data_IF_800404451193
#
_entry.id   IF_800404451193
#
_cell.length_a   1.000
_cell.length_b   1.000
_cell.length_c   1.000
_cell.angle_alpha   90.00
_cell.angle_beta   90.00
_cell.angle_gamma   90.00
#
_symmetry.space_group_name_H-M   'P 1'
#
loop_
_entity.id
_entity.type
_entity.pdbx_description
1 polymer ?
#
# COMPACT_ATOMS: atom_id res chain seq x y z
N UNK A 1 27.81 -14.31 -38.89
CA UNK A 1 27.96 -15.47 -38.50
C UNK A 1 27.36 -15.68 -36.81
N UNK A 2 26.24 -16.55 -37.32
CA UNK A 2 25.27 -16.70 -35.81
C UNK A 2 25.71 -17.91 -35.15
N UNK A 3 26.42 -17.90 -33.97
CA UNK A 3 26.85 -19.42 -32.94
C UNK A 3 25.52 -19.62 -32.30
N UNK A 4 25.00 -20.44 -32.35
CA UNK A 4 23.79 -21.23 -31.76
C UNK A 4 24.06 -21.66 -30.28
N UNK A 5 23.43 -21.38 -29.55
CA UNK A 5 23.55 -21.60 -28.28
C UNK A 5 22.47 -22.44 -27.63
N UNK A 6 22.93 -23.89 -27.94
CA UNK A 6 22.15 -24.62 -27.16
C UNK A 6 22.73 -24.91 -25.67
N UNK A 7 21.42 -24.54 -25.01
CA UNK A 7 21.64 -24.79 -23.41
C UNK A 7 20.44 -25.71 -23.06
N UNK A 8 20.77 -26.88 -22.86
CA UNK A 8 19.64 -27.92 -22.69
C UNK A 8 19.97 -27.93 -20.92
N UNK A 9 18.46 -27.66 -20.40
CA UNK A 9 17.70 -28.13 -19.29
C UNK A 9 18.74 -28.15 -17.71
N UNK A 10 18.94 -27.44 -17.01
CA UNK A 10 18.80 -27.84 -15.82
C UNK A 10 17.86 -26.89 -15.20
N UNK A 11 16.83 -27.88 -14.41
CA UNK A 11 15.74 -27.04 -13.72
C UNK A 11 15.70 -26.45 -12.38
N UNK A 12 16.72 -25.54 -12.35
CA UNK A 12 16.84 -24.90 -11.44
C UNK A 12 15.80 -24.17 -10.39
N UNK A 13 15.06 -24.82 -9.61
CA UNK A 13 14.05 -24.24 -9.05
C UNK A 13 14.55 -22.88 -8.31
N UNK A 14 14.94 -21.67 -8.84
CA UNK A 14 15.23 -20.45 -8.44
C UNK A 14 13.71 -20.02 -7.36
N UNK A 15 14.45 -19.51 -6.19
CA UNK A 15 13.41 -18.30 -5.79
C UNK A 15 12.65 -18.06 -5.89
N UNK A 16 11.39 -17.43 -5.85
CA UNK A 16 10.46 -16.21 -6.08
C UNK A 16 11.17 -15.11 -5.79
N UNK A 17 11.91 -14.54 -4.64
CA UNK A 17 12.82 -13.56 -5.06
C UNK A 17 14.17 -13.18 -5.80
N UNK A 18 14.59 -14.44 -6.18
CA UNK A 18 15.64 -14.26 -7.20
C UNK A 18 15.13 -14.32 -8.55
N UNK A 19 13.71 -14.92 -9.30
CA UNK A 19 13.25 -14.74 -10.14
C UNK A 19 12.84 -13.41 -10.71
N UNK A 20 12.08 -12.64 -9.48
CA UNK A 20 11.68 -11.18 -9.76
C UNK A 20 12.91 -10.47 -9.98
N UNK A 21 13.89 -10.57 -9.03
CA UNK A 21 15.17 -9.89 -8.84
C UNK A 21 15.76 -10.21 -10.71
N UNK A 22 15.71 -11.06 -11.03
CA UNK A 22 16.49 -11.57 -12.52
C UNK A 22 15.78 -10.39 -13.48
N UNK A 23 14.32 -10.62 -13.25
CA UNK A 23 12.99 -9.87 -14.07
C UNK A 23 13.20 -8.38 -14.04
N UNK A 24 13.45 -7.87 -12.75
CA UNK A 24 13.30 -6.60 -12.25
C UNK A 24 14.78 -5.69 -13.21
N UNK A 25 15.86 -6.93 -12.87
CA UNK A 25 17.28 -6.10 -13.39
C UNK A 25 17.18 -6.31 -14.85
N UNK A 26 16.98 -7.09 -15.40
CA UNK A 26 16.84 -7.11 -16.61
C UNK A 26 15.63 -5.93 -17.35
N UNK A 27 14.93 -5.56 -16.72
CA UNK A 27 13.84 -4.18 -16.91
C UNK A 27 14.67 -3.23 -17.01
N UNK A 28 15.09 -3.38 -15.70
CA UNK A 28 15.99 -1.86 -15.48
C UNK A 28 17.24 -1.51 -16.37
N UNK A 29 17.77 -2.74 -16.77
CA UNK A 29 18.92 -3.13 -17.88
C UNK A 29 18.41 -2.46 -19.12
N UNK A 30 17.33 -3.15 -19.94
CA UNK A 30 16.83 -2.20 -20.60
C UNK A 30 16.40 -0.73 -21.09
N UNK A 31 15.65 -0.59 -19.41
CA UNK A 31 15.35 0.80 -19.78
C UNK A 31 16.24 1.54 -19.51
N UNK A 32 17.52 1.37 -18.73
CA UNK A 32 19.03 2.31 -19.50
C UNK A 32 19.56 2.57 -20.63
N UNK A 33 19.23 1.18 -21.20
CA UNK A 33 20.09 1.11 -22.11
C UNK A 33 19.35 1.70 -23.64
N UNK A 34 17.41 1.86 -23.10
CA UNK A 34 17.00 2.69 -24.17
C UNK A 34 17.16 3.91 -23.90
N UNK A 35 17.19 4.67 -22.57
CA UNK A 35 17.40 5.97 -22.06
C UNK A 35 18.68 6.34 -22.68
N UNK A 36 20.34 5.56 -22.44
CA UNK A 36 21.17 6.09 -23.44
C UNK A 36 20.97 6.14 -24.51
N UNK A 37 20.21 4.86 -25.11
CA UNK A 37 20.09 5.39 -26.82
C UNK A 37 19.68 6.54 -27.37
N UNK A 38 18.19 7.11 -26.74
CA UNK A 38 17.24 7.99 -26.88
C UNK A 38 18.34 9.38 -26.28
N UNK A 39 19.08 9.51 -25.23
CA UNK A 39 20.21 11.19 -25.09
C UNK A 39 20.55 10.57 -26.30
N UNK A 40 21.77 9.47 -26.62
CA UNK A 40 22.52 9.62 -27.77
C UNK A 40 22.25 9.93 -29.23
N UNK A 41 20.70 9.52 -29.45
CA UNK A 41 20.23 10.53 -30.43
C UNK A 41 19.58 11.40 -30.05
N UNK A 42 19.79 12.21 -29.78
CA UNK A 42 19.07 13.29 -29.04
C UNK A 42 20.26 14.15 -30.28
N UNK A 43 21.63 13.69 -29.12
CA UNK A 43 22.82 14.76 -28.84
C UNK A 43 23.28 14.51 -30.69
N UNK A 44 23.37 13.10 -31.50
CA UNK A 44 23.46 13.18 -33.08
C UNK A 44 22.75 13.92 -33.83
N UNK A 45 21.31 14.00 -33.29
CA UNK A 45 20.27 14.66 -33.82
C UNK A 45 20.38 16.45 -33.99
N UNK A 46 21.13 16.74 -32.57
CA UNK A 46 21.60 17.96 -32.30
C UNK A 46 22.28 18.34 -32.94
N UNK A 47 23.43 17.99 -32.80
CA UNK A 47 24.75 17.99 -34.13
C UNK A 47 25.02 17.62 -35.55
N UNK A 48 24.11 16.96 -35.86
CA UNK A 48 23.27 17.17 -37.13
C UNK A 48 22.97 18.34 -37.74
N UNK A 49 21.98 19.22 -36.82
CA UNK A 49 21.19 20.03 -37.19
C UNK A 49 22.30 21.24 -37.00
N UNK A 50 23.69 20.76 -36.22
CA UNK A 50 24.39 22.34 -36.05
C UNK A 50 24.84 22.22 -37.24
N UNK A 51 25.26 21.08 -37.55
CA UNK A 51 26.42 20.84 -38.68
C UNK A 51 25.71 21.02 -40.04
N UNK A 52 24.23 20.93 -40.08
CA UNK A 52 23.54 21.04 -41.07
C UNK A 52 23.29 22.63 -41.47
N UNK A 53 23.08 23.10 -40.26
CA UNK A 53 22.98 24.76 -40.33
C UNK A 53 24.58 25.48 -40.91
N UNK A 54 25.85 25.22 -40.30
CA UNK A 54 27.04 25.41 -40.40
C UNK A 54 27.21 25.20 -42.16
N UNK A 55 27.37 23.84 -42.84
CA UNK A 55 27.95 23.56 -44.73
C UNK A 55 26.21 24.18 -45.19
N UNK A 56 24.95 24.35 -44.60
CA UNK A 56 23.68 24.87 -45.56
C UNK A 56 24.37 26.21 -45.87
N UNK A 57 24.95 26.97 -44.44
CA UNK A 57 25.07 28.57 -45.25
C UNK A 57 25.86 28.78 -45.99
N UNK A 58 27.59 28.18 -46.07
CA UNK A 58 28.33 27.49 -46.80
C UNK A 58 27.59 27.34 -48.25
N UNK A 59 27.03 25.97 -48.65
CA UNK A 59 26.43 26.01 -49.32
C UNK A 59 25.66 27.43 -50.35
N UNK A 60 25.04 28.02 -49.79
CA UNK A 60 23.83 28.97 -50.17
C UNK A 60 24.96 30.20 -50.32
N UNK A 61 25.89 30.66 -49.87
CA UNK A 61 26.94 31.71 -50.26
C UNK A 61 27.78 31.12 -51.75
N UNK A 62 28.01 30.44 -51.46
CA UNK A 62 28.57 29.18 -52.80
C UNK A 62 27.53 29.40 -54.36
N UNK A 63 26.45 29.23 -54.40
CA UNK A 63 25.74 29.29 -54.79
C UNK A 63 25.34 30.71 -55.75
N UNK A 64 25.28 31.84 -54.13
CA UNK A 64 24.93 32.93 -54.68
C UNK A 64 26.30 33.71 -55.21
N UNK A 65 27.64 33.35 -55.15
CA UNK A 65 28.29 33.69 -55.82
C UNK A 65 28.59 33.16 -56.96
N UNK A 66 28.17 31.78 -57.47
CA UNK A 66 28.38 31.32 -58.86
C UNK A 66 27.13 31.49 -59.60
N UNK A 67 25.71 32.23 -59.13
CA UNK A 67 24.70 32.53 -59.78
C UNK A 67 25.04 33.98 -60.08
N UNK A 68 25.78 34.90 -59.80
CA UNK A 68 26.18 36.38 -59.49
C UNK A 68 27.20 36.63 -60.79
N UNK A 69 28.29 35.93 -60.91
CA UNK A 69 29.14 35.46 -61.91
C UNK A 69 28.72 35.45 -63.13
N UNK A 70 27.68 34.39 -63.39
CA UNK A 70 26.81 33.71 -64.56
C UNK A 70 26.00 34.46 -65.03
N UNK A 71 25.52 35.03 -64.51
CA UNK A 71 24.69 36.10 -65.24
C UNK A 71 24.14 37.53 -64.51
N UNK A 72 25.13 38.04 -64.85
CA UNK A 72 25.60 39.97 -65.05
C UNK A 72 24.23 40.18 -65.20
N UNK A 73 23.61 41.11 -64.50
CA UNK A 73 22.40 41.94 -65.19
C UNK A 73 21.12 41.46 -64.91
N UNK A 74 20.38 40.41 -64.50
CA UNK A 74 19.21 39.50 -63.91
C UNK A 74 19.23 39.04 -62.59
N UNK A 75 18.67 40.16 -61.73
CA UNK A 75 19.21 40.21 -60.65
C UNK A 75 17.59 39.17 -60.34
N UNK A 76 16.47 39.36 -60.53
CA UNK A 76 15.48 38.57 -60.33
C UNK A 76 15.76 36.70 -60.45
N UNK A 77 16.43 36.36 -61.16
CA UNK A 77 16.73 34.95 -61.54
C UNK A 77 17.98 34.36 -60.19
N UNK A 78 18.68 35.52 -59.46
CA UNK A 78 19.50 34.84 -58.71
C UNK A 78 18.92 35.09 -57.27
N UNK A 79 17.88 35.99 -57.76
CA UNK A 79 16.67 36.27 -56.21
C UNK A 79 16.05 34.56 -56.11
N UNK A 80 15.65 34.12 -57.12
CA UNK A 80 15.01 33.17 -56.87
C UNK A 80 15.66 31.35 -57.16
N UNK A 81 16.67 31.63 -57.50
CA UNK A 81 17.65 30.63 -57.13
C UNK A 81 18.09 30.55 -56.18
N UNK A 82 18.50 32.00 -55.30
CA UNK A 82 18.26 31.77 -53.89
C UNK A 82 17.74 31.15 -52.77
N UNK A 83 16.54 31.73 -53.47
CA UNK A 83 15.09 31.30 -52.33
C UNK A 83 14.93 30.30 -52.44
N UNK A 84 15.16 29.34 -53.58
CA UNK A 84 14.57 27.96 -54.48
C UNK A 84 15.69 27.24 -53.21
N UNK A 85 16.98 27.51 -53.01
CA UNK A 85 18.36 26.62 -52.43
C UNK A 85 17.41 26.61 -50.50
N UNK A 86 17.31 28.05 -50.61
CA UNK A 86 16.99 27.83 -48.88
C UNK A 86 15.12 27.66 -48.34
N UNK A 87 14.54 27.30 -49.80
CA UNK A 87 13.42 26.21 -49.57
C UNK A 87 13.81 24.88 -49.50
N UNK A 88 14.53 24.60 -50.41
CA UNK A 88 15.24 23.08 -50.35
C UNK A 88 15.85 22.75 -49.12
N UNK A 89 16.57 23.72 -48.45
CA UNK A 89 17.15 23.26 -46.89
C UNK A 89 16.52 23.46 -45.84
N UNK A 90 15.45 23.97 -46.08
CA UNK A 90 14.14 24.35 -44.64
C UNK A 90 12.96 22.62 -44.91
N UNK A 91 12.90 22.49 -46.05
CA UNK A 91 12.20 21.02 -46.29
C UNK A 91 13.12 20.20 -45.56
N UNK A 92 14.45 19.66 -46.27
CA UNK A 92 15.39 19.25 -45.61
C UNK A 92 15.14 18.80 -44.01
N UNK A 93 15.25 20.25 -43.17
CA UNK A 93 15.39 20.35 -42.27
C UNK A 93 13.95 19.43 -40.97
N UNK A 94 13.02 20.10 -42.07
CA UNK A 94 11.71 19.72 -41.44
C UNK A 94 11.23 17.91 -41.50
N UNK A 95 11.36 17.96 -42.39
CA UNK A 95 11.56 15.93 -42.59
C UNK A 95 12.28 15.17 -42.11
N UNK A 96 13.71 15.85 -41.60
CA UNK A 96 14.47 15.37 -40.74
C UNK A 96 14.12 15.51 -39.49
N UNK A 97 14.03 16.69 -39.06
CA UNK A 97 13.11 17.00 -37.90
C UNK A 97 11.78 15.70 -37.14
N UNK A 98 11.09 16.10 -38.21
CA UNK A 98 9.86 14.87 -38.39
C UNK A 98 9.72 13.74 -38.49
N UNK A 99 10.76 12.95 -38.95
CA UNK A 99 11.46 11.22 -39.17
C UNK A 99 11.78 11.32 -37.46
N UNK A 100 13.08 12.18 -37.11
CA UNK A 100 13.52 11.71 -35.67
C UNK A 100 12.63 11.93 -34.52
N UNK A 101 11.56 13.33 -34.33
CA UNK A 101 10.64 13.16 -33.61
C UNK A 101 9.36 11.56 -33.65
N UNK A 102 9.11 11.28 -34.87
CA UNK A 102 8.44 10.02 -34.81
C UNK A 102 8.89 9.04 -34.20
N UNK A 103 10.54 8.89 -34.35
CA UNK A 103 10.85 7.54 -33.81
C UNK A 103 11.37 7.68 -32.67
N UNK A 104 11.45 9.08 -31.80
CA UNK A 104 11.32 9.60 -30.04
C UNK A 104 10.65 9.31 -29.57
N UNK A 105 8.66 9.41 -30.46
CA UNK A 105 7.99 9.08 -30.05
C UNK A 105 7.49 7.41 -29.57
N UNK A 106 8.34 6.63 -30.63
CA UNK A 106 8.13 5.29 -30.35
C UNK A 106 8.58 5.00 -29.37
N UNK A 107 9.78 5.30 -28.91
CA UNK A 107 10.86 4.79 -28.63
C UNK A 107 10.13 5.58 -27.03
N UNK A 108 9.70 6.76 -27.03
CA UNK A 108 9.15 6.96 -25.55
C UNK A 108 8.31 6.23 -24.56
N UNK A 109 7.11 5.85 -26.00
CA UNK A 109 6.06 4.98 -25.71
C UNK A 109 7.15 3.58 -25.33
N UNK A 110 7.40 3.00 -25.99
CA UNK A 110 8.18 1.43 -25.25
C UNK A 110 8.95 1.67 -23.83
N UNK A 111 9.36 3.14 -23.60
CA UNK A 111 10.09 3.14 -22.66
C UNK A 111 9.02 3.67 -21.46
N UNK A 112 7.80 3.89 -21.97
CA UNK A 112 6.97 4.43 -20.76
C UNK A 112 6.34 2.89 -20.59
N UNK A 113 6.16 2.21 -21.64
CA UNK A 113 5.91 0.97 -21.41
C UNK A 113 6.20 -0.11 -20.18
N UNK A 114 7.58 -0.44 -20.44
CA UNK A 114 8.79 -0.64 -19.52
C UNK A 114 8.97 -0.15 -18.38
N UNK A 115 8.50 1.09 -18.03
CA UNK A 115 8.44 1.50 -16.54
C UNK A 115 7.37 1.22 -15.95
N UNK A 116 6.21 1.05 -16.82
CA UNK A 116 4.97 0.58 -16.19
C UNK A 116 4.84 -0.87 -15.82
N UNK A 117 5.47 -1.74 -16.69
CA UNK A 117 5.46 -3.01 -16.52
C UNK A 117 7.25 -3.79 -15.58
N UNK A 118 7.65 -2.32 -15.51
CA UNK A 118 8.87 -2.56 -13.73
C UNK A 118 7.53 -2.52 -12.37
N UNK A 119 6.97 -1.37 -12.76
CA UNK A 119 5.88 -1.21 -11.16
C UNK A 119 5.30 -2.06 -11.44
N UNK A 120 4.61 -2.77 -11.86
CA UNK A 120 3.54 -3.42 -12.03
C UNK A 120 4.23 -4.76 -11.29
N UNK A 121 5.62 -5.48 -11.81
CA UNK A 121 6.24 -6.25 -11.53
C UNK A 121 6.61 -5.84 -9.94
N UNK A 122 6.83 -5.18 -9.93
CA UNK A 122 7.17 -4.50 -8.25
C UNK A 122 6.03 -4.73 -7.13
N UNK A 123 4.65 -4.50 -7.71
CA UNK A 123 3.71 -4.25 -6.83
C UNK A 123 2.69 -6.00 -7.11
N UNK A 124 3.38 -7.17 -7.83
CA UNK A 124 2.88 -7.96 -7.83
C UNK A 124 4.04 -9.20 -7.06
N UNK A 125 5.52 -8.77 -6.71
CA UNK A 125 6.41 -9.23 -5.89
C UNK A 125 5.87 -8.48 -4.42
N UNK A 126 5.22 -7.28 -4.04
CA UNK A 126 4.84 -6.89 -2.90
C UNK A 126 3.67 -7.49 -2.42
N UNK A 127 2.86 -8.05 -3.53
CA UNK A 127 1.36 -8.77 -3.04
C UNK A 127 1.94 -10.23 -2.75
N UNK A 128 2.86 -11.13 -3.61
CA UNK A 128 3.09 -12.28 -3.41
C UNK A 128 4.07 -12.52 -1.95
N UNK A 129 4.68 -11.22 -1.67
CA UNK A 129 5.20 -11.27 -0.53
C UNK A 129 4.66 -10.94 0.66
N UNK A 130 3.10 -10.45 0.31
CA UNK A 130 2.56 -10.10 1.70
C UNK A 130 3.24 -8.67 2.29
N UNK A 131 4.08 -7.92 1.32
CA UNK A 131 5.02 -7.11 2.17
C UNK A 131 4.19 -5.71 2.73
N UNK A 132 3.14 -5.32 2.13
CA UNK A 132 2.17 -4.30 2.72
C UNK A 132 1.77 -4.89 4.37
N UNK A 133 1.28 -5.58 4.73
CA UNK A 133 0.73 -6.26 5.29
C UNK A 133 1.95 -6.65 6.81
N UNK A 134 3.13 -7.19 6.07
CA UNK A 134 4.52 -7.32 7.16
C UNK A 134 5.20 -5.89 7.37
N UNK A 135 5.07 -4.96 6.34
CA UNK A 135 5.74 -3.40 6.51
C UNK A 135 4.53 -2.64 7.36
N UNK A 136 3.63 -2.77 7.63
CA UNK A 136 2.56 -2.16 8.79
C UNK A 136 2.73 -2.80 10.06
N UNK A 137 2.57 -4.07 10.24
CA UNK A 137 2.85 -4.47 11.07
C UNK A 137 4.65 -4.20 11.39
N UNK A 138 5.64 -4.38 10.61
CA UNK A 138 7.17 -3.84 11.45
C UNK A 138 7.08 -2.68 12.03
N UNK A 139 6.16 -1.25 11.13
CA UNK A 139 5.98 -0.22 11.38
C UNK A 139 5.36 -0.07 12.72
N UNK A 140 4.25 -0.52 12.62
CA UNK A 140 3.18 -0.60 14.42
C UNK A 140 4.39 -0.82 15.48
N UNK A 141 5.48 -2.06 15.02
CA UNK A 141 5.87 -2.28 16.42
C UNK A 141 7.34 -1.66 16.51
N UNK A 142 7.84 -1.14 15.46
CA UNK A 142 9.03 -0.31 15.44
C UNK A 142 8.97 1.34 15.85
N UNK A 143 7.82 1.64 15.20
CA UNK A 143 7.52 2.96 15.98
C UNK A 143 7.04 2.71 17.29
N UNK A 144 6.55 1.78 18.21
CA UNK A 144 6.64 1.68 19.59
C UNK A 144 5.03 2.43 20.01
N UNK A 145 4.48 2.39 18.52
CA UNK A 145 3.28 3.34 18.89
C UNK A 145 2.00 2.16 18.61
N UNK A 146 1.30 2.07 19.99
CA UNK A 146 0.21 1.80 19.93
C UNK A 146 -0.99 2.36 19.17
N UNK A 147 -1.44 1.79 19.27
CA UNK A 147 -2.79 2.09 17.91
C UNK A 147 -2.56 2.46 16.39
N UNK A 148 -3.52 1.77 15.83
CA UNK A 148 -4.86 1.51 15.06
C UNK A 148 -4.70 0.39 13.88
N UNK A 149 -5.77 0.09 13.16
CA UNK A 149 -7.24 0.63 13.48
C UNK A 149 -8.04 -0.58 13.61
N UNK A 150 -8.06 -2.28 12.74
CA UNK A 150 -8.88 -3.25 12.67
C UNK A 150 -9.17 -4.32 13.83
N UNK A 151 -8.39 -4.68 14.48
CA UNK A 151 -8.08 -5.23 15.83
C UNK A 151 -8.12 -4.38 17.50
N UNK A 152 -8.55 -2.93 17.21
CA UNK A 152 -9.07 -1.84 17.98
C UNK A 152 -10.31 -1.52 18.10
N UNK A 153 -11.07 -2.14 16.98
CA UNK A 153 -12.83 -1.47 17.62
C UNK A 153 -13.35 -2.70 18.13
N UNK A 154 -13.06 -4.41 18.49
CA UNK A 154 -13.08 -4.86 18.87
C UNK A 154 -12.75 -5.06 20.46
N UNK A 155 -11.36 -4.45 20.60
CA UNK A 155 -10.85 -4.22 21.80
C UNK A 155 -11.31 -2.88 22.16
N UNK A 156 -11.59 -1.80 21.75
CA UNK A 156 -12.83 -0.59 22.22
C UNK A 156 -13.54 -0.55 23.01
N UNK A 157 -14.44 -1.73 22.98
CA UNK A 157 -15.48 -1.80 23.55
C UNK A 157 -15.48 -1.83 25.19
N UNK A 158 -14.41 -3.10 24.92
CA UNK A 158 -14.11 -3.73 26.76
C UNK A 158 -13.49 -3.04 26.96
N UNK A 159 -12.22 -2.17 26.32
CA UNK A 159 -11.07 -1.18 27.06
C UNK A 159 -12.27 0.32 27.93
N UNK A 160 -12.97 0.97 26.77
CA UNK A 160 -13.92 1.33 27.09
C UNK A 160 -14.70 0.98 28.34
N UNK A 161 -15.26 -0.03 28.25
CA UNK A 161 -16.33 -0.62 29.55
C UNK A 161 -14.78 -0.65 31.24
N UNK A 162 -13.79 -0.72 30.40
CA UNK A 162 -12.71 -0.84 32.06
C UNK A 162 -12.67 0.56 32.85
N UNK A 163 -12.36 1.32 31.23
CA UNK A 163 -12.24 2.94 31.26
C UNK A 163 -13.25 3.88 32.45
N UNK A 164 -14.27 3.27 32.10
CA UNK A 164 -15.95 3.41 32.96
C UNK A 164 -15.65 2.89 34.25
N UNK A 165 -15.41 1.83 34.13
CA UNK A 165 -15.32 1.19 35.57
C UNK A 165 -14.29 1.76 36.64
N UNK A 166 -12.99 2.01 35.83
CA UNK A 166 -11.86 2.56 36.78
C UNK A 166 -12.29 4.59 36.86
N UNK A 167 -13.02 4.97 36.24
CA UNK A 167 -13.90 6.28 36.68
C UNK A 167 -14.55 6.06 37.56
N UNK A 168 -15.42 5.03 37.51
CA UNK A 168 -16.76 4.81 38.82
C UNK A 168 -16.00 4.52 39.84
N UNK A 169 -15.43 3.79 39.77
CA UNK A 169 -14.02 3.47 41.55
C UNK A 169 -12.87 4.89 41.73
N UNK A 170 -13.12 5.77 40.83
CA UNK A 170 -12.00 6.94 41.22
C UNK A 170 -13.14 8.12 41.96
N UNK A 171 -14.75 7.37 41.04
CA UNK A 171 -15.18 8.89 41.67
C UNK A 171 -16.08 8.29 43.01
N UNK A 172 -15.88 6.68 43.23
CA UNK A 172 -16.46 6.27 44.58
C UNK A 172 -15.50 6.87 45.65
N UNK A 173 -13.89 6.37 45.54
CA UNK A 173 -13.14 6.88 46.11
C UNK A 173 -13.50 8.55 46.61
N UNK A 174 -13.57 9.69 45.67
CA UNK A 174 -13.73 10.78 46.20
C UNK A 174 -14.56 11.11 46.89
N UNK A 175 -15.79 10.47 46.18
CA UNK A 175 -16.87 10.63 47.41
C UNK A 175 -16.69 10.18 48.87
N UNK A 176 -15.80 8.76 48.85
CA UNK A 176 -15.74 8.12 50.03
C UNK A 176 -14.57 9.21 50.65
N UNK A 177 -13.69 9.59 50.54
CA UNK A 177 -12.81 10.48 51.17
C UNK A 177 -13.72 11.57 51.68
N UNK A 178 -14.49 12.39 50.85
CA UNK A 178 -15.42 13.16 51.30
C UNK A 178 -16.55 12.89 52.03
N UNK A 179 -17.01 11.70 52.92
CA UNK A 179 -17.79 10.92 53.58
C UNK A 179 -17.12 11.17 54.70
N UNK A 180 -16.00 10.91 54.97
CA UNK A 180 -15.17 10.44 56.12
C UNK A 180 -15.16 8.95 56.59
N UNK A 181 -15.89 8.29 55.53
CA UNK A 181 -16.14 6.81 55.79
C UNK A 181 -15.33 6.06 55.54
N UNK A 182 -13.99 6.57 54.76
CA UNK A 182 -12.78 6.03 54.96
C UNK A 182 -11.77 5.68 56.79
N UNK A 183 -12.46 5.92 57.71
CA UNK A 183 -12.17 5.82 59.23
C UNK A 183 -12.52 4.42 59.16
N UNK A 184 -14.13 4.09 58.57
CA UNK A 184 -14.78 3.09 58.94
C UNK A 184 -13.58 1.30 58.41
N UNK A 185 -12.71 0.43 59.38
CA UNK A 185 -12.28 0.00 58.41
C UNK A 185 -12.90 -1.64 57.53
N UNK A 186 -13.86 -1.76 58.11
CA UNK A 186 -14.51 -2.79 57.32
C UNK A 186 -15.25 -1.98 55.51
N UNK A 187 -15.65 -0.86 56.01
CA UNK A 187 -16.00 -0.25 54.59
C UNK A 187 -14.62 -0.08 53.50
N UNK A 188 -13.71 0.38 54.20
CA UNK A 188 -11.79 0.12 53.34
C UNK A 188 -12.17 -0.99 52.80
N UNK A 189 -11.86 -2.18 53.62
CA UNK A 189 -11.41 -3.43 53.13
C UNK A 189 -12.83 -4.16 52.00
N UNK A 190 -13.82 -3.26 51.74
CA UNK A 190 -14.67 -4.18 50.91
C UNK A 190 -14.39 -3.55 49.37
N UNK A 191 -14.54 -1.81 49.97
CA UNK A 191 -13.87 -1.74 48.18
C UNK A 191 -12.35 -1.93 48.22
N UNK A 192 -11.09 -1.90 48.36
CA UNK A 192 -10.11 -2.18 48.16
C UNK A 192 -9.96 -3.87 47.67
N UNK A 193 -11.12 -4.82 48.13
CA UNK A 193 -11.55 -6.01 47.36
C UNK A 193 -12.19 -5.89 46.41
N UNK A 194 -13.15 -5.03 46.13
CA UNK A 194 -13.93 -4.45 44.49
C UNK A 194 -12.54 -4.01 43.41
N UNK A 195 -11.97 -2.76 44.34
CA UNK A 195 -10.32 -3.01 43.32
C UNK A 195 -9.94 -3.74 42.55
N UNK A 196 -9.24 -4.88 43.90
CA UNK A 196 -8.49 -5.82 43.87
C UNK A 196 -9.53 -7.05 42.26
N UNK A 197 -10.46 -7.15 42.66
CA UNK A 197 -11.15 -8.41 41.77
C UNK A 197 -11.09 -7.50 40.19
N UNK A 198 -11.56 -6.20 40.43
CA UNK A 198 -11.58 -5.36 38.97
C UNK A 198 -9.97 -5.46 38.65
N UNK A 199 -8.96 -5.00 38.74
CA UNK A 199 -7.78 -4.99 38.60
C UNK A 199 -6.79 -6.47 37.90
N UNK A 200 -7.58 -7.68 38.97
CA UNK A 200 -7.24 -9.35 38.73
C UNK A 200 -8.04 -9.43 37.15
N UNK A 201 -9.16 -8.87 36.75
CA UNK A 201 -9.55 -9.18 35.78
C UNK A 201 -10.83 -10.13 35.93
N UNK A 202 -11.14 -10.15 37.29
CA UNK A 202 -11.92 -11.25 37.56
C UNK A 202 -13.26 -11.32 37.24
N UNK A 203 -13.94 -10.80 36.39
CA UNK A 203 -15.42 -10.14 36.23
C UNK A 203 -15.57 -11.04 34.54
N UNK A 204 -14.44 -11.28 33.92
CA UNK A 204 -14.33 -11.65 32.45
C UNK A 204 -14.90 -12.86 32.28
N UNK A 205 -14.03 -14.14 33.65
CA UNK A 205 -14.63 -15.24 33.37
C UNK A 205 -15.52 -15.60 34.35
N UNK A 206 -16.25 -14.68 35.14
CA UNK A 206 -17.21 -15.15 36.64
C UNK A 206 -18.75 -14.74 35.43
N UNK A 207 -18.30 -13.72 34.45
CA UNK A 207 -19.70 -13.92 33.91
C UNK A 207 -20.19 -14.75 32.46
N UNK A 208 -18.74 -15.32 32.48
CA UNK A 208 -19.14 -16.74 31.17
C UNK A 208 -19.64 -17.66 31.61
N UNK A 209 -19.40 -18.26 32.58
CA UNK A 209 -19.69 -19.45 33.68
C UNK A 209 -20.55 -19.25 34.98
N UNK A 210 -21.61 -18.74 34.94
CA UNK A 210 -22.61 -19.26 35.94
C UNK A 210 -22.90 -20.55 36.77
N UNK A 211 -22.91 -20.43 38.15
CA UNK A 211 -23.35 -21.43 38.44
C UNK A 211 -24.75 -21.88 38.80
N UNK A 212 -25.32 -22.90 38.24
CA UNK A 212 -26.45 -23.27 37.89
C UNK A 212 -26.72 -23.61 39.03
N UNK A 213 -27.73 -22.92 40.03
CA UNK A 213 -28.45 -22.66 41.69
C UNK A 213 -30.17 -23.69 40.98
N UNK A 214 -29.90 -24.92 41.59
CA UNK A 214 -31.56 -25.24 41.44
C UNK A 214 -33.08 -24.52 42.42
N UNK A 215 -33.78 -24.06 41.57
CA UNK A 215 -34.40 -22.69 42.29
C UNK A 215 -35.79 -23.66 43.35
N UNK A 216 -35.38 -25.07 43.16
CA UNK A 216 -36.47 -25.88 44.54
C UNK A 216 -35.97 -26.46 45.75
N UNK A 217 -34.48 -26.91 45.69
CA UNK A 217 -33.94 -27.11 46.58
C UNK A 217 -32.29 -26.38 46.93
N UNK A 218 -32.48 -25.56 46.23
CA UNK A 218 -31.11 -25.06 46.59
C UNK A 218 -29.53 -25.02 46.32
N UNK A 219 -29.70 -26.53 46.19
CA UNK A 219 -28.15 -27.30 45.77
C UNK A 219 -27.37 -26.76 44.70
N UNK A 220 -26.09 -26.58 45.25
CA UNK A 220 -25.20 -26.11 43.81
C UNK A 220 -24.63 -27.46 43.72
N UNK A 221 -24.56 -28.06 42.49
CA UNK A 221 -24.08 -29.11 42.22
C UNK A 221 -22.61 -28.83 41.06
N UNK A 222 -22.13 -27.93 41.24
CA UNK A 222 -20.62 -27.60 40.66
C UNK A 222 -21.15 -27.76 39.32
N UNK A 223 -22.01 -27.77 38.78
CA UNK A 223 -22.11 -27.51 37.38
C UNK A 223 -22.45 -26.22 36.88
N UNK A 224 -21.71 -25.58 36.08
CA UNK A 224 -21.83 -24.14 35.36
C UNK A 224 -22.42 -23.88 33.99
N UNK A 225 -23.17 -22.69 34.00
CA UNK A 225 -23.92 -22.76 32.35
C UNK A 225 -23.29 -21.16 31.85
N UNK A 226 -22.84 -21.30 30.20
CA UNK A 226 -22.26 -19.91 29.95
C UNK A 226 -23.36 -19.54 29.75
N UNK A 227 -23.42 -17.83 30.08
CA UNK A 227 -24.15 -16.42 30.31
C UNK A 227 -25.26 -16.16 29.24
N UNK A 228 -25.10 -16.69 27.87
CA UNK A 228 -26.10 -16.56 26.88
C UNK A 228 -26.25 -17.33 25.94
N UNK A 229 -26.38 -18.84 26.34
CA UNK A 229 -26.88 -20.14 26.13
C UNK A 229 -28.24 -20.57 26.88
N UNK A 230 -29.12 -20.89 25.95
CA UNK A 230 -30.03 -21.63 26.51
C UNK A 230 -29.58 -23.60 26.65
N UNK A 231 -30.02 -23.71 28.28
CA UNK A 231 -30.10 -24.54 28.77
C UNK A 231 -31.00 -25.79 29.54
N UNK A 232 -30.74 -26.79 29.36
CA UNK A 232 -31.51 -27.98 29.92
C UNK A 232 -31.11 -28.74 31.08
N UNK A 233 -31.38 -28.27 32.33
CA UNK A 233 -30.83 -28.86 33.53
C UNK A 233 -31.79 -29.85 34.73
N UNK A 234 -31.58 -31.08 34.53
CA UNK A 234 -31.64 -31.86 35.92
C UNK A 234 -31.38 -31.41 36.89
N UNK A 235 -32.16 -30.98 38.07
CA UNK A 235 -31.01 -31.62 39.65
C UNK A 235 -30.93 -32.87 39.94
N UNK A 236 -29.36 -33.52 39.99
CA UNK A 236 -29.39 -34.41 40.63
C UNK A 236 -29.93 -34.94 42.42
N UNK A 237 -30.32 -33.68 42.70
CA UNK A 237 -30.87 -33.96 44.28
C UNK A 237 -32.24 -33.96 44.63
N UNK A 238 -32.89 -33.28 43.62
CA UNK A 238 -34.25 -33.34 43.62
C UNK A 238 -35.14 -33.36 42.26
N UNK A 239 -34.57 -34.03 41.51
CA UNK A 239 -34.81 -34.42 40.49
C UNK A 239 -35.89 -32.74 39.27
N UNK A 240 -35.81 -31.92 39.86
CA UNK A 240 -36.42 -30.45 39.02
C UNK A 240 -35.89 -30.46 37.77
N UNK A 241 -36.41 -30.19 36.88
CA UNK A 241 -35.78 -29.42 35.16
C UNK A 241 -36.27 -27.94 35.20
N UNK A 242 -35.12 -27.50 35.06
CA UNK A 242 -35.45 -26.36 34.30
C UNK A 242 -35.00 -26.28 33.11
N UNK A 243 -35.76 -25.32 31.95
CA UNK A 243 -35.85 -25.53 30.70
C UNK A 243 -35.50 -23.16 30.11
N UNK A 244 -34.68 -23.36 29.51
CA UNK A 244 -34.77 -22.05 29.59
C UNK A 244 -34.91 -21.29 27.84
N UNK A 245 -34.64 -22.25 27.07
CA UNK A 245 -35.41 -22.33 25.64
C UNK A 245 -36.40 -21.23 24.91
N UNK A 246 -37.00 -21.21 25.94
CA UNK A 246 -38.41 -20.29 25.49
C UNK A 246 -38.82 -18.94 25.88
N UNK A 247 -37.73 -18.70 26.41
CA UNK A 247 -37.04 -17.15 27.21
C UNK A 247 -36.78 -15.93 26.22
N UNK A 248 -36.34 -16.47 24.63
CA UNK A 248 -35.54 -15.56 24.47
C UNK A 248 -36.25 -14.86 23.03
N UNK A 249 -37.66 -14.59 23.45
CA UNK A 249 -38.15 -13.74 22.31
C UNK A 249 -38.93 -12.40 22.63
N UNK A 250 -38.76 -12.30 23.87
CA UNK A 250 -39.48 -11.17 24.71
C UNK A 250 -38.76 -9.76 24.33
N UNK A 251 -37.15 -9.76 24.33
CA UNK A 251 -36.04 -8.88 24.76
C UNK A 251 -35.47 -8.53 23.12
N UNK A 252 -36.35 -8.21 22.50
CA UNK A 252 -36.09 -7.56 21.13
C UNK A 252 -36.38 -6.37 20.76
N UNK A 253 -37.59 -6.16 21.70
CA UNK A 253 -38.50 -5.44 21.28
C UNK A 253 -38.90 -3.99 22.49
N UNK A 254 -37.45 -3.49 22.67
CA UNK A 254 -37.82 -2.17 23.70
C UNK A 254 -36.21 -1.21 23.29
#
# INVERSE_FOLDING_TARGET
MLSTIRNWGSGNRRTLVQRYTDELSQITGEIHELDRRLKSSQQAMDNLQSMLTYNGSGVVVAVFAYLYWVWDGQWFRIAVGVAGCIAIMAVVKYTAYRSGQWNRNRQSRKLAKLRALHQEKLEKLKEETNYHATSSIIQRFSQGEEQSEDAMILMDEELRDKYRELNDLKEELAQFKQEDKLKDKKERDKWFDKVINALAGGDTVNKMFLPITCPKCQAQTGVYRLGNLAFRYVCPVCGYAVDTSNKTVEERST
#
